data_IF_153763677445
#
_entry.id   IF_153763677445
#
_cell.length_a   1.000
_cell.length_b   1.000
_cell.length_c   1.000
_cell.angle_alpha   90.00
_cell.angle_beta   90.00
_cell.angle_gamma   90.00
#
_symmetry.space_group_name_H-M   'P 1'
#
loop_
_entity.id
_entity.type
_entity.pdbx_description
1 polymer ?
#
# COMPACT_ATOMS: atom_id res chain seq x y z
N UNK A 1 -30.91 -52.38 -37.62
CA UNK A 1 -30.26 -52.41 -36.97
C UNK A 1 -29.39 -50.35 -37.17
N UNK A 2 -30.06 -49.62 -36.65
CA UNK A 2 -29.56 -48.08 -37.28
C UNK A 2 -29.02 -47.39 -36.01
N UNK A 3 -27.59 -47.50 -36.91
CA UNK A 3 -26.29 -46.62 -36.27
C UNK A 3 -26.65 -45.68 -35.65
N UNK A 4 -26.86 -45.20 -34.37
CA UNK A 4 -27.07 -44.15 -33.97
C UNK A 4 -25.66 -43.19 -34.12
N UNK A 5 -25.38 -42.64 -34.95
CA UNK A 5 -24.13 -41.56 -35.32
C UNK A 5 -24.15 -40.53 -33.96
N UNK A 6 -23.49 -40.53 -32.57
CA UNK A 6 -23.33 -39.81 -32.34
C UNK A 6 -22.31 -38.19 -32.63
N UNK A 7 -23.27 -37.41 -32.92
CA UNK A 7 -22.36 -36.24 -33.32
C UNK A 7 -21.79 -35.72 -32.21
N UNK A 8 -20.47 -34.97 -32.30
CA UNK A 8 -18.81 -34.49 -31.89
C UNK A 8 -19.76 -33.85 -30.57
N UNK A 9 -19.94 -34.29 -29.26
CA UNK A 9 -20.34 -32.93 -27.89
C UNK A 9 -19.21 -32.27 -28.45
N UNK A 10 -19.11 -30.91 -28.49
CA UNK A 10 -18.29 -29.55 -29.04
C UNK A 10 -18.28 -29.45 -26.99
N UNK A 11 -17.51 -29.95 -26.52
CA UNK A 11 -17.12 -29.70 -25.13
C UNK A 11 -17.23 -27.69 -25.18
N UNK A 12 -18.22 -27.35 -23.98
CA UNK A 12 -17.80 -25.80 -24.00
C UNK A 12 -16.69 -25.54 -24.20
N UNK A 13 -16.76 -24.48 -24.62
CA UNK A 13 -15.44 -23.82 -24.91
C UNK A 13 -15.34 -23.01 -23.33
N UNK A 14 -14.64 -23.40 -22.39
CA UNK A 14 -14.13 -23.37 -21.02
C UNK A 14 -13.54 -22.23 -21.46
N UNK A 15 -14.04 -21.03 -20.18
CA UNK A 15 -13.50 -19.82 -20.38
C UNK A 15 -12.12 -19.93 -19.14
N UNK A 16 -11.33 -20.39 -20.32
CA UNK A 16 -10.05 -20.56 -19.72
C UNK A 16 -9.81 -18.63 -19.10
N UNK A 17 -9.91 -18.35 -17.94
CA UNK A 17 -9.58 -17.41 -17.45
C UNK A 17 -7.92 -16.95 -17.31
N UNK A 18 -7.49 -17.20 -18.39
CA UNK A 18 -6.18 -17.25 -18.48
C UNK A 18 -5.68 -15.82 -18.04
N UNK A 19 -5.08 -15.83 -16.74
CA UNK A 19 -5.15 -14.73 -15.86
C UNK A 19 -3.63 -14.68 -16.17
N UNK A 20 -3.64 -13.57 -17.18
CA UNK A 20 -1.73 -13.66 -17.35
C UNK A 20 -1.29 -13.27 -16.20
N UNK A 21 -0.11 -14.12 -15.91
CA UNK A 21 0.28 -14.30 -14.26
C UNK A 21 0.89 -12.89 -13.82
N UNK A 22 1.72 -11.74 -14.74
CA UNK A 22 1.90 -10.49 -14.76
C UNK A 22 0.62 -9.98 -13.99
N UNK A 23 -0.57 -10.02 -14.41
CA UNK A 23 -1.89 -9.39 -13.89
C UNK A 23 -2.24 -9.56 -12.80
N UNK A 24 -1.76 -10.65 -12.17
CA UNK A 24 -2.38 -11.66 -10.75
C UNK A 24 -1.15 -11.00 -9.89
N UNK A 25 0.10 -10.68 -10.15
CA UNK A 25 0.86 -10.14 -9.79
C UNK A 25 0.83 -8.50 -9.21
N UNK A 26 0.33 -7.76 -10.53
CA UNK A 26 0.18 -6.40 -9.90
C UNK A 26 -1.28 -6.60 -9.01
N UNK A 27 -1.90 -7.09 -9.45
CA UNK A 27 -3.27 -7.23 -8.48
C UNK A 27 -2.47 -7.23 -6.81
N UNK A 28 -1.53 -8.43 -6.45
CA UNK A 28 -1.41 -8.55 -5.59
C UNK A 28 -0.17 -7.49 -5.17
N UNK A 29 0.40 -7.32 -5.87
CA UNK A 29 1.32 -6.09 -5.20
C UNK A 29 0.62 -4.81 -4.47
N UNK A 30 -0.13 -4.66 -5.92
CA UNK A 30 -1.34 -3.56 -5.39
C UNK A 30 -1.89 -3.28 -4.01
N UNK A 31 -2.57 -4.71 -3.85
CA UNK A 31 -3.31 -4.79 -2.57
C UNK A 31 -2.46 -4.76 -1.54
N UNK A 32 -1.04 -5.01 -1.75
CA UNK A 32 -0.11 -5.22 -0.39
C UNK A 32 0.25 -3.80 -0.22
N UNK A 33 0.83 -3.16 -1.28
CA UNK A 33 1.81 -1.56 -1.21
C UNK A 33 0.03 -0.66 -0.63
N UNK A 34 -0.81 -0.60 -1.26
CA UNK A 34 -1.85 0.05 -0.76
C UNK A 34 -2.76 -0.15 0.07
N UNK A 35 -2.58 -1.60 0.75
CA UNK A 35 -3.61 -1.68 1.81
C UNK A 35 -2.89 -1.98 2.58
N UNK A 36 -2.30 -3.34 2.97
CA UNK A 36 -1.66 -4.31 4.05
C UNK A 36 -0.90 -3.42 4.43
N UNK A 37 0.46 -3.19 3.36
CA UNK A 37 1.32 -1.90 4.13
C UNK A 37 1.35 -0.92 4.84
N UNK A 38 0.32 -0.22 4.29
CA UNK A 38 0.26 0.98 5.11
C UNK A 38 -0.30 1.32 6.81
N UNK A 39 -1.52 -0.23 6.61
CA UNK A 39 -1.89 -0.17 7.93
C UNK A 39 -0.91 -0.56 8.70
N UNK A 40 -0.14 -1.87 8.45
CA UNK A 40 0.96 -2.48 9.40
C UNK A 40 2.02 -0.80 9.57
N UNK A 41 2.31 -0.03 9.14
CA UNK A 41 3.33 0.89 8.78
C UNK A 41 3.04 2.07 10.17
N UNK A 42 1.49 2.16 9.65
CA UNK A 42 0.93 3.33 10.73
C UNK A 42 0.68 2.92 11.97
N UNK A 43 0.12 1.52 12.16
CA UNK A 43 0.21 0.68 13.32
C UNK A 43 1.45 0.64 14.41
N UNK A 44 2.56 0.37 13.31
CA UNK A 44 4.17 0.66 14.12
C UNK A 44 4.38 2.05 14.31
N UNK A 45 4.66 2.62 13.31
CA UNK A 45 5.55 4.22 13.52
C UNK A 45 4.73 5.08 14.32
N UNK A 46 3.27 5.16 13.61
CA UNK A 46 2.06 5.96 14.58
C UNK A 46 1.65 5.32 15.69
N UNK A 47 1.55 4.14 15.69
CA UNK A 47 0.61 3.39 17.12
C UNK A 47 0.94 3.49 18.37
N UNK A 48 2.94 2.72 18.08
CA UNK A 48 3.91 2.61 18.58
C UNK A 48 5.36 3.31 18.90
N UNK A 49 5.77 3.67 17.77
CA UNK A 49 7.39 4.71 18.13
C UNK A 49 6.79 6.24 18.36
N UNK A 50 5.38 6.99 17.20
CA UNK A 50 5.41 8.27 17.59
C UNK A 50 4.99 8.45 19.06
N UNK A 51 4.02 7.25 19.42
CA UNK A 51 3.26 7.66 20.83
C UNK A 51 4.16 7.40 21.82
N UNK A 52 5.52 6.25 21.66
CA UNK A 52 6.43 6.13 22.63
C UNK A 52 7.42 7.69 22.90
N UNK A 53 7.19 8.54 21.24
CA UNK A 53 8.28 9.37 21.69
C UNK A 53 7.97 10.62 22.14
N UNK A 54 6.52 10.34 22.13
CA UNK A 54 5.05 11.19 22.40
C UNK A 54 5.41 11.82 23.97
N UNK A 55 5.52 10.72 24.80
CA UNK A 55 5.56 10.72 26.16
C UNK A 55 7.05 11.08 26.39
N UNK A 56 8.15 11.02 25.84
CA UNK A 56 9.27 11.42 26.47
C UNK A 56 9.85 12.84 26.08
N UNK A 57 9.30 13.42 24.54
CA UNK A 57 9.73 14.76 23.77
C UNK A 57 8.41 15.31 23.54
N UNK A 58 8.65 16.66 23.56
CA UNK A 58 8.07 17.69 22.83
C UNK A 58 7.28 17.16 21.54
N UNK A 59 6.23 17.78 21.23
CA UNK A 59 5.71 17.33 20.06
C UNK A 59 6.28 17.24 18.83
N UNK A 60 6.66 18.66 18.80
CA UNK A 60 7.63 18.73 17.48
C UNK A 60 8.95 17.88 17.39
N UNK A 61 9.26 17.60 18.19
CA UNK A 61 10.28 16.00 18.08
C UNK A 61 9.99 14.80 17.69
N UNK A 62 8.84 14.65 18.67
CA UNK A 62 8.00 13.54 18.36
C UNK A 62 7.69 13.14 17.23
N UNK A 63 7.33 14.05 16.37
CA UNK A 63 6.57 14.13 15.20
C UNK A 63 8.34 14.11 13.91
N UNK A 64 9.18 14.84 14.53
CA UNK A 64 10.29 14.77 13.12
C UNK A 64 11.22 13.39 13.37
N UNK A 65 11.25 12.92 14.78
CA UNK A 65 12.03 11.95 15.14
C UNK A 65 11.02 10.31 14.38
N UNK A 66 9.92 10.26 14.65
CA UNK A 66 9.00 9.27 14.04
C UNK A 66 9.24 9.36 12.69
N UNK A 67 9.24 10.63 11.64
CA UNK A 67 9.21 10.74 10.32
C UNK A 67 10.68 10.57 9.96
N UNK A 68 11.57 10.86 10.37
CA UNK A 68 12.77 10.14 10.27
C UNK A 68 13.18 9.05 10.18
N UNK A 69 12.78 8.68 11.34
CA UNK A 69 12.93 6.77 11.47
C UNK A 69 11.79 6.06 10.30
N UNK A 70 10.75 6.88 9.89
CA UNK A 70 9.85 6.23 8.73
C UNK A 70 10.73 6.19 7.61
N UNK A 71 11.34 7.13 7.31
CA UNK A 71 11.93 7.78 6.34
C UNK A 71 13.48 6.83 5.83
N UNK A 72 14.33 6.44 6.91
CA UNK A 72 15.66 5.90 6.65
C UNK A 72 14.91 4.51 6.56
N UNK A 73 14.34 3.56 7.56
CA UNK A 73 14.08 2.46 7.08
C UNK A 73 13.41 2.21 5.51
N UNK A 74 12.73 3.49 4.95
CA UNK A 74 12.65 2.78 3.53
C UNK A 74 13.84 2.71 2.81
N UNK A 75 15.15 3.23 3.04
CA UNK A 75 16.09 2.71 2.60
C UNK A 75 16.57 3.19 0.90
N UNK A 76 15.45 3.90 0.56
CA UNK A 76 15.89 4.58 -1.00
C UNK A 76 16.12 6.42 -1.17
N UNK A 77 17.26 6.57 -0.89
CA UNK A 77 17.38 7.90 -0.39
C UNK A 77 17.04 9.35 -1.80
N UNK A 78 17.12 8.32 -2.88
CA UNK A 78 15.92 9.36 -3.28
C UNK A 78 14.93 10.01 -3.64
N UNK A 79 14.13 9.23 -2.21
CA UNK A 79 12.94 9.59 -2.40
C UNK A 79 12.49 9.97 -0.79
N UNK A 80 13.66 9.70 0.39
CA UNK A 80 14.53 10.27 1.43
C UNK A 80 13.06 11.30 2.17
N UNK A 81 13.24 12.43 1.21
CA UNK A 81 12.62 13.67 1.87
C UNK A 81 10.97 13.87 1.48
N UNK A 82 10.58 13.38 0.43
CA UNK A 82 8.97 13.01 0.54
C UNK A 82 8.73 12.48 1.22
N UNK A 83 9.41 10.97 1.84
CA UNK A 83 8.84 9.75 2.56
C UNK A 83 9.09 10.70 3.42
N UNK A 84 9.67 11.72 4.09
CA UNK A 84 10.05 12.09 5.85
C UNK A 84 8.60 13.15 5.76
N UNK A 85 8.36 13.98 4.89
CA UNK A 85 7.19 14.80 4.41
C UNK A 85 6.03 14.40 5.10
N UNK A 86 5.89 13.31 3.76
CA UNK A 86 4.37 11.58 4.47
C UNK A 86 4.24 11.68 5.57
N UNK A 87 5.82 11.16 6.81
CA UNK A 87 6.04 10.77 8.29
C UNK A 87 5.54 11.85 8.90
N UNK A 88 6.08 13.23 8.72
CA UNK A 88 5.69 13.76 9.19
C UNK A 88 3.92 14.14 9.15
N UNK A 89 3.62 14.26 8.07
CA UNK A 89 2.04 14.97 7.83
C UNK A 89 1.24 14.05 8.48
N UNK A 90 1.18 12.42 8.53
CA UNK A 90 0.36 11.28 9.01
C UNK A 90 0.41 11.34 10.52
N UNK A 91 1.87 11.96 11.23
CA UNK A 91 2.12 12.01 12.47
C UNK A 91 1.27 13.25 12.91
N UNK A 92 1.08 14.10 12.28
CA UNK A 92 0.22 15.02 12.52
C UNK A 92 -1.15 14.88 12.33
N UNK A 93 -1.35 14.45 11.42
CA UNK A 93 -3.05 13.94 11.33
C UNK A 93 -3.30 12.90 12.39
N UNK A 94 -2.29 12.34 12.90
CA UNK A 94 -2.53 11.21 14.24
C UNK A 94 -2.70 12.30 15.61
N UNK A 95 -2.05 13.15 15.77
CA UNK A 95 -1.80 13.87 16.55
C UNK A 95 -3.38 14.99 16.66
N UNK A 96 -3.39 15.49 15.58
CA UNK A 96 -4.73 16.56 15.06
C UNK A 96 -6.10 15.33 15.57
N UNK A 97 -6.42 13.98 15.18
CA UNK A 97 -7.09 13.26 15.35
C UNK A 97 -7.53 12.25 16.22
N UNK A 98 -6.42 12.08 16.85
CA UNK A 98 -6.06 11.34 18.06
C UNK A 98 -6.71 9.86 17.78
N UNK A 99 -6.56 9.36 16.33
CA UNK A 99 -6.88 8.25 15.92
C UNK A 99 -6.06 7.74 14.64
N UNK A 100 -5.65 6.67 14.54
CA UNK A 100 -4.94 5.76 13.56
C UNK A 100 -5.41 6.36 12.08
N UNK A 101 -7.00 5.73 12.05
CA UNK A 101 -7.77 5.40 10.72
C UNK A 101 -7.28 6.52 9.73
N UNK A 102 -7.28 8.08 10.35
CA UNK A 102 -7.70 9.09 9.25
C UNK A 102 -6.09 9.15 8.73
N UNK A 103 -5.10 8.98 9.33
CA UNK A 103 -3.48 8.73 8.24
C UNK A 103 -3.32 7.09 7.66
N UNK A 104 -4.14 6.36 8.10
CA UNK A 104 -3.66 5.38 7.41
C UNK A 104 -4.50 5.77 5.94
N UNK A 105 -5.52 6.41 5.88
CA UNK A 105 -6.59 6.20 4.29
C UNK A 105 -5.40 7.53 4.11
N UNK A 106 -5.02 8.41 4.37
CA UNK A 106 -4.17 9.46 3.98
C UNK A 106 -2.75 8.42 3.47
N UNK A 107 -2.15 7.82 4.04
CA UNK A 107 -1.07 6.88 3.72
C UNK A 107 -1.61 5.57 2.36
N UNK A 108 -2.66 5.06 2.64
CA UNK A 108 -3.50 4.33 1.41
C UNK A 108 -3.47 5.23 0.30
N UNK A 109 -3.90 6.37 0.42
CA UNK A 109 -4.15 7.35 -0.86
C UNK A 109 -3.35 7.66 -1.29
N UNK A 110 -1.86 8.21 -0.65
CA UNK A 110 -0.72 8.51 -1.41
C UNK A 110 -0.44 7.15 -2.48
N UNK A 111 -0.29 6.07 -1.48
CA UNK A 111 0.07 4.83 -1.89
C UNK A 111 -0.25 4.54 -3.36
N UNK A 112 -1.84 4.62 -3.27
CA UNK A 112 -2.88 4.51 -4.19
C UNK A 112 -2.38 5.26 -5.61
N UNK A 113 -2.20 6.67 -4.80
CA UNK A 113 -1.46 8.19 -6.35
C UNK A 113 -0.20 7.28 -6.78
N UNK A 114 0.53 7.00 -6.03
CA UNK A 114 2.28 6.33 -6.47
C UNK A 114 2.32 5.64 -7.51
N UNK A 115 1.09 4.16 -6.73
CA UNK A 115 1.33 2.66 -7.52
C UNK A 115 0.84 2.68 -9.22
N UNK A 116 -0.45 4.36 -9.04
CA UNK A 116 -1.03 4.25 -10.37
C UNK A 116 -0.10 5.04 -10.83
N UNK A 117 0.21 6.25 -10.73
CA UNK A 117 1.58 6.90 -11.40
C UNK A 117 2.71 6.15 -12.13
N UNK A 118 3.17 5.00 -11.05
CA UNK A 118 4.24 4.24 -11.38
C UNK A 118 3.81 3.38 -12.82
N UNK A 119 2.45 2.80 -12.42
CA UNK A 119 1.91 1.60 -13.74
C UNK A 119 1.42 2.95 -14.78
N UNK A 120 1.44 3.93 -15.00
CA UNK A 120 1.08 4.81 -16.23
C UNK A 120 2.81 4.93 -16.89
N UNK A 121 3.40 5.34 -16.08
CA UNK A 121 4.90 5.97 -16.28
C UNK A 121 5.62 4.41 -16.81
N UNK A 122 5.68 3.17 -16.26
CA UNK A 122 5.95 2.07 -16.86
C UNK A 122 5.28 1.56 -18.42
N UNK A 123 4.23 1.88 -18.79
CA UNK A 123 3.65 1.67 -19.23
C UNK A 123 3.79 2.02 -20.57
N UNK A 124 3.82 3.50 -20.87
CA UNK A 124 4.97 3.85 -21.91
C UNK A 124 5.96 3.86 -22.41
#
# INVERSE_FOLDING_TARGET
>A
MQSFTHSPVETPKQISLQTHPAVSVLVIVGISVIGITPFAEEAFFRGFIFRRLGQRYRLGWAVVLSAAIFAVLHLIPFIMLPIFALGALLASIVYARKSLFPSVFAHMTFNAIGFTLQFIFLRK
#
